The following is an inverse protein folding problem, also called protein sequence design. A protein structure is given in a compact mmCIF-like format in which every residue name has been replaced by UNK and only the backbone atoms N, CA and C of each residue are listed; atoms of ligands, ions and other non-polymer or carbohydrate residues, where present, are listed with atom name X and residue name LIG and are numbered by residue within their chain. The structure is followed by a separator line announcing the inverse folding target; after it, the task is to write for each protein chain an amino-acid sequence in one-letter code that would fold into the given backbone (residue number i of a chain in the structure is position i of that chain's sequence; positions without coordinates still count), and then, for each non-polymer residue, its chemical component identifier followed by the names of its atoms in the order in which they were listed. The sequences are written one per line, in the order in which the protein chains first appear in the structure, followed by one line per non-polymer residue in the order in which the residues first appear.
data_IF_249811596204
#
_entry.id   IF_249811596204
#
_cell.length_a   1.000
_cell.length_b   1.000
_cell.length_c   1.000
_cell.angle_alpha   90.00
_cell.angle_beta   90.00
_cell.angle_gamma   90.00
#
_symmetry.space_group_name_H-M   'P 1'
#
loop_
_entity.id
_entity.type
_entity.pdbx_description
1 polymer ?
#
# COMPACT_ATOMS: atom_id res chain seq x y z
N UNK A 1 -22.25 17.20 -17.39
CA UNK A 1 -21.65 18.38 -16.94
C UNK A 1 -21.90 18.52 -15.33
N UNK A 2 -20.91 17.90 -14.60
CA UNK A 2 -21.82 17.45 -13.29
C UNK A 2 -20.77 18.95 -12.27
N UNK A 3 -21.83 19.62 -11.32
CA UNK A 3 -21.04 21.10 -10.96
C UNK A 3 -20.98 20.66 -9.63
N UNK A 4 -19.49 20.51 -9.38
CA UNK A 4 -18.89 21.25 -7.99
C UNK A 4 -19.45 20.48 -6.35
N UNK A 5 -19.11 19.72 -6.39
CA UNK A 5 -18.72 19.23 -4.53
C UNK A 5 -17.34 19.32 -3.92
N UNK A 6 -16.74 20.58 -4.20
CA UNK A 6 -15.85 20.48 -3.41
C UNK A 6 -15.42 21.11 -2.05
N UNK A 7 -16.43 21.13 -1.14
CA UNK A 7 -16.18 22.10 -0.24
C UNK A 7 -16.55 20.79 1.47
N UNK A 8 -16.02 19.85 0.90
CA UNK A 8 -15.56 18.50 2.47
C UNK A 8 -14.56 17.91 2.24
N UNK A 9 -13.62 17.85 2.87
CA UNK A 9 -12.89 16.59 3.01
C UNK A 9 -13.46 15.24 1.95
N UNK A 10 -12.48 14.70 0.98
CA UNK A 10 -12.72 14.00 0.61
C UNK A 10 -13.90 12.51 1.54
N UNK A 11 -14.81 12.47 0.72
CA UNK A 11 -15.37 11.31 1.41
C UNK A 11 -14.48 9.68 1.16
N UNK A 12 -13.38 9.60 1.90
CA UNK A 12 -12.36 8.58 1.90
C UNK A 12 -10.98 8.87 2.30
N UNK A 13 -10.56 7.98 3.33
CA UNK A 13 -9.06 7.89 4.10
C UNK A 13 -8.26 8.31 3.17
N UNK A 14 -7.97 8.61 1.63
CA UNK A 14 -7.26 9.40 0.99
C UNK A 14 -6.52 10.47 0.30
N UNK A 15 -5.56 11.03 1.57
CA UNK A 15 -4.95 12.15 1.06
C UNK A 15 -3.76 12.66 0.42
N UNK A 16 -4.43 13.12 -0.76
CA UNK A 16 -3.02 13.81 -2.23
C UNK A 16 -2.59 14.83 -1.67
N UNK A 17 -2.66 15.85 -0.37
CA UNK A 17 -1.51 16.88 -0.27
C UNK A 17 -0.66 16.65 -0.13
N UNK A 18 0.21 15.60 0.38
CA UNK A 18 1.69 15.52 0.07
C UNK A 18 2.18 15.35 -1.55
N UNK A 19 1.23 14.72 -2.37
CA UNK A 19 1.86 15.27 -3.95
C UNK A 19 2.04 16.57 -4.43
N UNK A 20 0.90 17.42 -4.37
CA UNK A 20 1.28 19.18 -4.29
C UNK A 20 2.32 19.61 -4.09
N UNK A 21 2.52 19.08 -2.68
CA UNK A 21 4.25 19.60 -2.17
C UNK A 21 5.27 19.06 -2.69
N UNK A 22 5.16 17.48 -3.07
CA UNK A 22 6.43 16.91 -3.69
C UNK A 22 6.64 17.50 -5.12
N UNK A 23 5.55 17.58 -5.76
CA UNK A 23 5.50 18.76 -7.20
C UNK A 23 6.39 20.22 -6.98
N UNK A 24 6.04 20.81 -6.32
CA UNK A 24 6.60 22.01 -5.38
C UNK A 24 7.83 22.15 -5.36
N UNK A 25 8.21 20.76 -4.77
CA UNK A 25 9.46 20.92 -3.96
C UNK A 25 10.68 20.07 -5.12
N UNK A 26 10.07 19.87 -6.06
CA UNK A 26 10.92 19.21 -7.00
C UNK A 26 11.31 20.48 -8.29
N UNK A 27 10.19 21.60 -8.62
CA UNK A 27 10.12 22.25 -9.17
C UNK A 27 11.47 23.45 -8.40
N UNK A 28 11.54 23.36 -7.18
CA UNK A 28 12.53 24.37 -6.33
C UNK A 28 13.97 23.61 -6.26
N UNK A 29 14.11 22.42 -7.08
CA UNK A 29 15.06 22.00 -7.14
C UNK A 29 15.85 20.73 -6.82
N UNK A 30 14.78 20.21 -5.34
CA UNK A 30 14.62 19.33 -4.61
C UNK A 30 14.94 17.83 -5.12
N UNK A 31 15.82 16.98 -5.21
CA UNK A 31 15.78 15.92 -5.97
C UNK A 31 14.85 14.61 -4.70
N UNK A 32 13.96 13.76 -5.51
CA UNK A 32 12.93 12.92 -4.42
C UNK A 32 13.85 11.94 -4.14
N UNK A 33 13.76 11.04 -2.83
CA UNK A 33 14.05 10.06 -2.78
C UNK A 33 14.09 8.93 -3.84
N UNK A 34 15.04 7.85 -3.60
CA UNK A 34 14.69 6.66 -4.68
C UNK A 34 13.81 5.98 -4.28
N UNK A 35 12.38 5.49 -4.87
CA UNK A 35 11.64 4.34 -4.52
C UNK A 35 12.53 3.19 -3.68
N UNK A 36 11.87 2.26 -3.09
CA UNK A 36 12.53 1.24 -2.34
C UNK A 36 11.35 0.30 -3.54
N UNK A 37 12.29 -0.61 -4.26
CA UNK A 37 11.48 -1.92 -4.63
C UNK A 37 11.63 -2.90 -3.39
N UNK A 38 10.51 -3.54 -3.35
CA UNK A 38 10.86 -4.79 -2.04
C UNK A 38 10.36 -5.90 -2.35
N UNK A 39 10.17 -5.75 -4.13
CA UNK A 39 9.68 -7.41 -4.73
C UNK A 39 8.51 -7.68 -4.52
N UNK A 40 7.68 -7.25 -3.29
CA UNK A 40 6.47 -7.51 -3.58
C UNK A 40 5.22 -6.93 -4.25
N UNK A 41 4.38 -7.36 -4.63
CA UNK A 41 2.80 -6.63 -5.18
C UNK A 41 1.60 -7.34 -4.54
N UNK A 42 1.15 -6.35 -4.18
CA UNK A 42 -0.46 -6.52 -3.19
C UNK A 42 -1.31 -5.81 -3.89
N UNK A 43 -2.58 -5.84 -4.16
CA UNK A 43 -3.57 -5.29 -4.85
C UNK A 43 -4.63 -5.59 -4.09
N UNK A 44 -5.44 -4.73 -3.88
CA UNK A 44 -7.05 -4.66 -3.32
C UNK A 44 -7.96 -3.76 -4.31
N UNK A 45 -9.08 -4.17 -4.27
CA UNK A 45 -10.14 -3.87 -5.21
C UNK A 45 -11.46 -3.89 -4.49
N UNK A 46 -12.21 -2.88 -4.87
CA UNK A 46 -13.44 -2.96 -4.06
C UNK A 46 -14.79 -3.50 -5.01
N UNK A 47 -15.70 -4.02 -4.66
CA UNK A 47 -16.99 -4.40 -5.20
C UNK A 47 -18.55 -4.63 -4.71
N UNK A 48 -19.57 -4.46 -5.49
CA UNK A 48 -20.89 -4.43 -4.68
C UNK A 48 -20.77 -4.70 -3.28
N UNK A 49 -20.68 -6.14 -3.11
CA UNK A 49 -20.87 -6.44 -1.46
C UNK A 49 -19.79 -7.12 -0.81
N UNK A 50 -18.32 -6.61 -1.57
CA UNK A 50 -17.03 -6.57 -0.47
C UNK A 50 -16.08 -5.80 -0.93
N UNK A 51 -14.56 -6.77 -0.70
CA UNK A 51 -13.12 -6.09 -1.44
C UNK A 51 -12.41 -7.47 -2.02
N UNK A 52 -11.93 -7.74 -2.39
CA UNK A 52 -10.92 -8.50 -2.90
C UNK A 52 -9.46 -8.04 -2.50
N UNK A 53 -8.63 -8.95 -2.12
CA UNK A 53 -7.02 -8.77 -1.38
C UNK A 53 -6.30 -9.71 -2.46
N UNK A 54 -5.54 -9.13 -2.99
CA UNK A 54 -4.74 -10.29 -4.08
C UNK A 54 -3.02 -9.44 -3.71
N UNK A 55 -2.26 -10.77 -3.35
CA UNK A 55 -0.90 -10.76 -2.89
C UNK A 55 0.15 -11.89 -3.73
N UNK A 56 1.27 -11.74 -4.27
CA UNK A 56 2.28 -12.73 -4.35
C UNK A 56 2.74 -13.52 -3.75
N UNK A 57 3.67 -14.31 -4.04
CA UNK A 57 3.47 -15.58 -2.27
C UNK A 57 4.85 -15.68 -2.87
N UNK A 58 6.21 -15.01 -3.34
CA UNK A 58 7.47 -14.87 -3.85
C UNK A 58 7.80 -13.92 -2.05
N UNK A 59 9.03 -14.16 -1.61
CA UNK A 59 9.82 -13.84 -0.67
C UNK A 59 11.04 -13.31 -1.05
N UNK A 60 11.87 -12.23 -1.43
CA UNK A 60 13.33 -12.51 -2.01
C UNK A 60 14.18 -11.68 -0.57
N UNK A 61 15.42 -12.06 -0.10
CA UNK A 61 16.46 -11.41 0.53
C UNK A 61 17.20 -10.85 -0.15
N UNK A 62 17.68 -9.77 -0.74
CA UNK A 62 17.94 -9.11 -1.55
C UNK A 62 18.01 -9.37 -3.29
N UNK A 63 19.12 -10.18 -3.76
CA UNK A 63 18.51 -10.98 -5.32
C UNK A 63 18.14 -12.11 -5.19
N UNK A 64 17.64 -12.68 -3.67
CA UNK A 64 17.84 -14.48 -4.30
C UNK A 64 16.30 -14.51 -3.75
N UNK A 65 15.59 -15.68 -3.70
CA UNK A 65 13.89 -16.03 -3.52
C UNK A 65 14.37 -16.97 -2.62
N UNK A 66 13.97 -16.26 -1.15
CA UNK A 66 14.20 -16.87 0.36
C UNK A 66 13.04 -17.87 0.30
N UNK A 67 11.68 -17.72 0.03
CA UNK A 67 10.64 -18.71 0.36
C UNK A 67 9.59 -18.08 -1.26
N UNK A 68 9.59 -19.14 -1.73
CA UNK A 68 8.44 -19.51 -2.89
C UNK A 68 6.88 -19.47 -2.85
N UNK A 69 6.41 -19.43 -1.56
CA UNK A 69 5.35 -19.75 -0.60
C UNK A 69 5.12 -18.90 0.49
N UNK A 70 5.18 -17.97 0.74
CA UNK A 70 5.25 -16.45 1.96
C UNK A 70 4.03 -16.43 1.38
N UNK A 71 3.15 -16.69 2.56
CA UNK A 71 1.99 -15.58 3.12
C UNK A 71 2.21 -14.43 3.06
N UNK A 72 1.24 -13.03 2.88
CA UNK A 72 1.36 -11.84 2.92
C UNK A 72 -0.20 -11.05 3.39
N UNK A 73 -1.24 -12.42 3.70
CA UNK A 73 -2.24 -11.75 3.51
C UNK A 73 -2.91 -12.23 4.92
N UNK A 74 -2.66 -11.31 6.28
CA UNK A 74 -2.84 -11.53 7.31
C UNK A 74 -4.24 -11.38 7.88
N UNK A 75 -4.42 -12.58 9.01
CA UNK A 75 -6.29 -12.33 9.59
C UNK A 75 -6.46 -11.15 10.35
N UNK A 76 -7.01 -10.31 10.40
CA UNK A 76 -7.04 -9.49 11.79
C UNK A 76 -8.32 -9.47 12.77
N UNK A 77 -9.32 -9.77 11.65
CA UNK A 77 -10.84 -9.95 12.32
C UNK A 77 -11.81 -10.66 11.66
N UNK A 78 -12.63 -10.80 12.26
CA UNK A 78 -13.89 -12.34 11.13
C UNK A 78 -14.17 -11.29 9.65
N UNK A 79 -14.02 -9.90 9.64
CA UNK A 79 -14.23 -9.37 8.33
C UNK A 79 -13.15 -8.38 8.17
N UNK A 80 -11.82 -8.67 8.57
CA UNK A 80 -10.96 -7.79 8.60
C UNK A 80 -9.47 -8.43 7.92
N UNK A 81 -8.70 -8.30 6.82
CA UNK A 81 -7.86 -8.66 6.45
C UNK A 81 -6.61 -7.73 6.03
N UNK A 82 -5.36 -7.63 6.40
CA UNK A 82 -4.80 -6.73 5.39
C UNK A 82 -3.20 -7.53 4.72
N UNK A 83 -2.95 -6.67 3.91
CA UNK A 83 -1.91 -7.17 3.27
C UNK A 83 -0.92 -6.92 3.55
N UNK A 84 0.78 -7.33 3.93
CA UNK A 84 1.77 -6.68 4.55
C UNK A 84 3.00 -6.66 2.87
N UNK A 85 3.28 -5.52 2.88
CA UNK A 85 4.30 -4.82 2.01
C UNK A 85 5.49 -4.06 2.99
N UNK A 86 6.61 -4.72 1.81
CA UNK A 86 7.72 -3.71 3.09
C UNK A 86 9.29 -5.08 3.73
N UNK A 87 9.76 -4.65 4.92
CA UNK A 87 10.06 -5.65 5.54
C UNK A 87 9.30 -6.71 6.23
N UNK A 88 9.85 -7.63 5.77
CA UNK A 88 8.61 -8.96 6.00
C UNK A 88 8.40 -8.91 8.00
N UNK A 89 9.41 -8.49 8.58
CA UNK A 89 9.22 -9.03 9.86
C UNK A 89 8.41 -7.65 10.69
N UNK A 90 8.35 -6.41 10.02
CA UNK A 90 8.02 -5.27 10.38
C UNK A 90 6.71 -5.46 9.96
N UNK A 91 6.01 -5.86 9.44
CA UNK A 91 5.10 -6.28 8.53
C UNK A 91 4.27 -7.58 9.87
N UNK A 92 4.86 -8.61 9.66
CA UNK A 92 4.28 -9.49 11.02
C UNK A 92 4.01 -9.18 12.36
N UNK A 93 5.32 -8.80 12.94
CA UNK A 93 5.21 -8.25 13.66
C UNK A 93 4.12 -7.18 14.20
N UNK A 94 3.88 -6.07 13.29
CA UNK A 94 2.12 -5.49 13.44
C UNK A 94 0.94 -6.32 13.23
N UNK A 95 1.19 -7.14 12.45
CA UNK A 95 -0.11 -7.97 12.28
C UNK A 95 -0.48 -9.18 13.31
N UNK A 96 0.49 -9.42 14.21
CA UNK A 96 0.63 -10.32 15.21
C UNK A 96 -0.01 -10.10 16.23
N UNK A 97 -0.65 -8.91 16.69
CA UNK A 97 -1.43 -8.68 18.18
C UNK A 97 -3.46 -9.31 18.04
#
# INVERSE_FOLDING_TARGET
MAKALLDGPPKGGFSFDMCRRNDMLVKKGIQLPGFRKTGTTIVGLVFEDGVILGADTRATEGPIVADKNCEKIHYMAPNIYCCGAGTAADTEAVTDM
#
